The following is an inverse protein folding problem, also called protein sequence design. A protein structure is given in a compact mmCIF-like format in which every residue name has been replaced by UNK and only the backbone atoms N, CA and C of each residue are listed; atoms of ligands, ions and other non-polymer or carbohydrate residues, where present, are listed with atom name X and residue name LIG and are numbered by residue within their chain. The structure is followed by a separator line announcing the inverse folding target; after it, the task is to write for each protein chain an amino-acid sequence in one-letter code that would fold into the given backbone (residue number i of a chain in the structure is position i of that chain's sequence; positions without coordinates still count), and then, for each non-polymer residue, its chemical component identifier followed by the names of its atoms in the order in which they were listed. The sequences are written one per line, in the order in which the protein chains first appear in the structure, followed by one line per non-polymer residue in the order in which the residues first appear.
data_IF_484926704295
#
_entry.id   IF_484926704295
#
_cell.length_a   1.000
_cell.length_b   1.000
_cell.length_c   1.000
_cell.angle_alpha   90.00
_cell.angle_beta   90.00
_cell.angle_gamma   90.00
#
_symmetry.space_group_name_H-M   'P 1'
#
loop_
_entity.id
_entity.type
_entity.pdbx_description
1 polymer ?
#
# COMPACT_ATOMS: atom_id res chain seq x y z
N UNK A 1 8.58 -33.47 -6.45
CA UNK A 1 8.64 -32.72 -7.58
C UNK A 1 7.99 -31.39 -7.93
N UNK A 2 8.43 -30.58 -8.17
CA UNK A 2 7.85 -29.19 -8.32
C UNK A 2 7.32 -28.73 -9.43
N UNK A 3 6.14 -28.51 -9.55
CA UNK A 3 4.98 -28.39 -10.44
C UNK A 3 5.56 -27.02 -11.06
N UNK A 4 6.47 -26.74 -11.60
CA UNK A 4 7.21 -25.53 -12.58
C UNK A 4 6.56 -25.63 -13.90
N UNK A 5 5.72 -24.27 -13.83
CA UNK A 5 4.83 -24.20 -15.58
C UNK A 5 5.89 -23.03 -15.93
N UNK A 6 6.33 -23.39 -17.60
CA UNK A 6 6.98 -22.20 -18.15
C UNK A 6 6.29 -22.37 -19.38
N UNK A 7 5.85 -20.60 -19.81
CA UNK A 7 5.66 -19.89 -20.64
C UNK A 7 6.64 -19.33 -21.17
N UNK A 8 6.97 -19.16 -22.77
CA UNK A 8 8.18 -18.48 -23.24
C UNK A 8 7.58 -17.33 -23.49
N UNK A 9 8.09 -16.21 -23.34
CA UNK A 9 7.86 -14.77 -23.47
C UNK A 9 8.67 -14.45 -24.93
N UNK A 10 8.25 -14.00 -26.00
CA UNK A 10 8.79 -13.13 -27.35
C UNK A 10 8.08 -11.92 -27.33
N UNK A 11 8.69 -10.79 -26.93
CA UNK A 11 8.78 -9.32 -27.43
C UNK A 11 8.35 -9.61 -29.31
N UNK A 12 7.01 -8.87 -29.47
CA UNK A 12 6.44 -8.89 -30.67
C UNK A 12 7.42 -8.21 -31.69
N UNK A 13 7.71 -8.75 -32.91
CA UNK A 13 8.54 -8.37 -33.95
C UNK A 13 8.45 -6.68 -34.45
N UNK A 14 6.66 -6.26 -34.21
CA UNK A 14 6.03 -5.14 -34.46
C UNK A 14 6.61 -4.01 -33.74
N UNK A 15 6.40 -4.35 -32.26
CA UNK A 15 6.56 -3.46 -31.12
C UNK A 15 8.54 -3.16 -30.76
N UNK A 16 9.37 -4.02 -31.05
CA UNK A 16 10.74 -3.76 -31.20
C UNK A 16 11.07 -2.77 -32.37
N UNK A 17 10.31 -2.82 -33.67
CA UNK A 17 10.41 -2.30 -34.57
C UNK A 17 10.10 -0.55 -34.26
N UNK A 18 9.02 -0.58 -33.62
CA UNK A 18 8.33 0.80 -33.35
C UNK A 18 9.54 1.29 -32.57
N UNK A 19 9.67 0.24 -31.33
CA UNK A 19 10.56 1.01 -30.35
C UNK A 19 12.16 1.26 -30.88
N UNK A 20 12.94 0.89 -31.97
CA UNK A 20 13.72 1.11 -33.04
C UNK A 20 13.27 2.37 -33.60
N UNK A 21 12.14 2.30 -34.04
CA UNK A 21 12.18 3.65 -35.15
C UNK A 21 11.88 4.66 -34.20
N UNK A 22 11.11 4.60 -33.06
CA UNK A 22 11.09 5.98 -31.91
C UNK A 22 12.64 6.35 -31.37
N UNK A 23 13.72 5.33 -31.59
CA UNK A 23 14.98 6.23 -31.08
C UNK A 23 15.45 6.24 -31.90
N UNK A 24 15.69 6.25 -33.17
CA UNK A 24 16.28 6.42 -34.78
C UNK A 24 15.87 8.04 -35.54
N UNK A 25 14.09 8.07 -35.51
CA UNK A 25 13.97 8.90 -36.30
C UNK A 25 13.88 10.64 -35.64
N UNK A 26 13.58 10.65 -33.91
CA UNK A 26 13.55 12.07 -33.69
C UNK A 26 14.92 12.71 -34.08
N UNK A 27 16.32 11.87 -33.53
CA UNK A 27 17.56 12.73 -33.34
C UNK A 27 17.90 12.58 -34.75
N UNK A 28 17.81 11.53 -35.41
CA UNK A 28 18.19 11.58 -37.49
C UNK A 28 17.24 12.96 -38.00
N UNK A 29 16.03 13.05 -37.87
CA UNK A 29 15.50 14.41 -38.17
C UNK A 29 16.03 15.39 -37.97
N UNK A 30 16.13 15.49 -36.67
CA UNK A 30 16.98 16.99 -35.88
C UNK A 30 18.21 17.45 -36.60
N UNK A 31 19.09 16.18 -36.25
CA UNK A 31 20.34 16.20 -37.12
C UNK A 31 20.37 16.56 -38.79
N UNK A 32 19.55 15.88 -39.11
CA UNK A 32 18.75 16.40 -40.96
C UNK A 32 18.74 17.79 -41.00
N UNK A 33 17.34 18.71 -40.01
CA UNK A 33 17.39 19.83 -40.16
C UNK A 33 18.09 20.97 -39.77
N UNK A 34 19.34 20.55 -39.17
CA UNK A 34 20.80 21.38 -38.44
C UNK A 34 21.47 21.48 -40.00
N UNK A 35 21.44 20.22 -40.29
CA UNK A 35 22.41 20.47 -41.65
C UNK A 35 21.78 21.31 -42.98
N UNK A 36 20.34 21.79 -42.84
CA UNK A 36 19.83 21.85 -43.77
C UNK A 36 19.79 23.32 -43.87
N UNK A 37 20.38 24.78 -45.00
CA UNK A 37 20.54 25.71 -44.95
C UNK A 37 19.40 26.31 -44.67
N UNK A 38 18.15 25.95 -44.59
CA UNK A 38 16.64 26.91 -44.52
C UNK A 38 16.80 27.13 -43.11
N UNK A 39 17.32 26.31 -42.37
CA UNK A 39 17.33 26.44 -41.06
C UNK A 39 18.62 26.82 -40.26
N UNK A 40 19.89 27.11 -40.75
CA UNK A 40 20.99 28.33 -40.64
C UNK A 40 21.09 28.54 -39.04
N UNK A 41 19.77 29.30 -38.88
CA UNK A 41 19.98 30.16 -37.74
C UNK A 41 19.74 29.94 -36.66
N UNK A 42 19.19 28.50 -36.62
CA UNK A 42 18.43 27.65 -35.50
C UNK A 42 20.00 26.56 -35.36
N UNK A 43 20.47 26.67 -36.32
CA UNK A 43 21.44 24.97 -36.15
C UNK A 43 22.27 24.83 -34.56
N UNK A 44 22.54 25.61 -33.72
CA UNK A 44 22.75 25.28 -32.78
C UNK A 44 21.82 24.85 -31.92
N UNK A 45 20.74 25.31 -31.60
CA UNK A 45 19.53 24.84 -31.08
C UNK A 45 19.11 23.60 -31.49
N UNK A 46 19.37 23.48 -32.73
CA UNK A 46 18.89 21.93 -33.78
C UNK A 46 19.94 20.89 -33.18
N UNK A 47 21.31 21.28 -33.33
CA UNK A 47 21.87 20.17 -32.84
C UNK A 47 22.19 19.70 -31.14
N UNK A 48 21.62 20.58 -30.32
CA UNK A 48 21.51 20.53 -29.19
C UNK A 48 20.47 19.34 -28.51
N UNK A 49 18.78 19.87 -29.29
CA UNK A 49 18.10 19.12 -29.40
C UNK A 49 18.09 17.57 -30.02
N UNK A 50 18.97 17.40 -30.98
CA UNK A 50 19.41 16.22 -31.42
C UNK A 50 20.25 15.78 -30.25
N UNK A 51 21.07 15.54 -29.49
CA UNK A 51 21.81 15.23 -28.54
C UNK A 51 20.98 14.75 -27.48
N UNK A 52 20.20 15.76 -27.01
CA UNK A 52 19.07 15.76 -26.13
C UNK A 52 17.88 14.18 -25.65
N UNK A 53 17.65 14.58 -27.74
CA UNK A 53 17.39 13.04 -27.83
C UNK A 53 17.83 12.16 -28.17
N UNK A 54 18.80 11.79 -28.87
CA UNK A 54 19.90 11.01 -28.41
C UNK A 54 20.01 10.01 -27.26
N UNK A 55 20.28 10.96 -26.18
CA UNK A 55 20.42 10.70 -24.68
C UNK A 55 18.74 9.94 -24.20
N UNK A 56 17.93 10.41 -24.56
CA UNK A 56 16.54 9.90 -24.31
C UNK A 56 16.40 8.63 -25.48
N UNK A 57 17.08 8.41 -26.63
CA UNK A 57 16.93 6.99 -27.79
C UNK A 57 17.41 5.97 -26.79
N UNK A 58 18.51 6.41 -25.91
CA UNK A 58 18.88 5.13 -24.83
C UNK A 58 18.52 4.34 -24.22
N UNK A 59 17.38 4.43 -23.73
CA UNK A 59 16.19 3.87 -22.66
C UNK A 59 15.41 2.82 -23.69
N UNK A 60 14.70 3.18 -24.94
CA UNK A 60 14.04 1.99 -25.98
C UNK A 60 15.67 1.30 -26.49
N UNK A 61 16.29 1.63 -26.95
CA UNK A 61 17.26 0.79 -27.49
C UNK A 61 18.26 -0.19 -26.31
N UNK A 62 18.04 0.48 -25.15
CA UNK A 62 18.26 -0.80 -23.71
C UNK A 62 17.42 -1.81 -23.48
N UNK A 63 16.09 -1.33 -24.03
CA UNK A 63 14.77 -2.31 -23.73
C UNK A 63 14.50 -3.35 -24.75
N UNK A 64 15.10 -2.62 -26.15
CA UNK A 64 14.92 -4.22 -27.35
C UNK A 64 16.37 -5.31 -27.02
N UNK A 65 17.49 -4.07 -26.75
CA UNK A 65 18.67 -4.95 -26.25
C UNK A 65 18.63 -6.05 -24.94
N UNK A 66 17.80 -5.54 -24.26
CA UNK A 66 17.68 -6.44 -22.94
C UNK A 66 16.36 -8.03 -23.36
N UNK A 67 15.16 -6.98 -24.55
CA UNK A 67 14.53 -8.21 -24.88
C UNK A 67 15.13 -9.01 -25.79
N UNK A 68 16.05 -8.99 -26.69
CA UNK A 68 16.98 -9.55 -27.64
C UNK A 68 17.94 -10.70 -26.21
N UNK A 69 18.65 -10.06 -25.49
CA UNK A 69 19.31 -10.65 -24.61
C UNK A 69 19.36 -12.04 -23.91
N UNK A 70 18.05 -11.92 -23.58
CA UNK A 70 17.00 -13.10 -22.41
C UNK A 70 16.19 -13.53 -22.92
N UNK A 71 15.99 -14.94 -22.71
CA UNK A 71 15.04 -15.35 -22.72
C UNK A 71 14.29 -14.97 -21.88
N UNK A 72 12.94 -15.08 -22.08
CA UNK A 72 11.74 -14.16 -20.68
C UNK A 72 11.13 -15.27 -20.41
N UNK A 73 10.68 -15.82 -19.03
CA UNK A 73 9.59 -17.06 -19.43
C UNK A 73 9.08 -16.51 -17.91
N UNK A 74 7.55 -16.59 -18.30
CA UNK A 74 6.87 -16.83 -17.25
C UNK A 74 6.45 -17.74 -16.15
N UNK A 75 6.97 -17.90 -15.29
CA UNK A 75 6.43 -19.14 -14.21
C UNK A 75 5.53 -19.25 -13.39
N UNK A 76 4.84 -20.22 -13.79
CA UNK A 76 4.30 -20.40 -12.88
C UNK A 76 4.52 -21.04 -11.51
N UNK A 77 5.07 -20.81 -10.31
CA UNK A 77 5.64 -22.12 -9.58
C UNK A 77 4.56 -22.60 -8.28
N UNK A 78 5.16 -23.25 -7.53
CA UNK A 78 4.11 -24.05 -6.60
C UNK A 78 3.21 -23.00 -5.68
N UNK A 79 4.05 -21.95 -4.87
CA UNK A 79 3.09 -20.62 -4.45
C UNK A 79 3.25 -19.64 -5.04
N UNK A 80 4.05 -19.14 -5.94
CA UNK A 80 4.02 -17.60 -6.61
C UNK A 80 3.58 -18.17 -8.34
N UNK A 81 3.57 -16.74 -8.68
CA UNK A 81 3.77 -16.48 -10.48
C UNK A 81 4.17 -15.69 -10.32
N UNK A 82 5.55 -15.45 -10.90
CA UNK A 82 6.48 -14.82 -11.44
C UNK A 82 6.27 -14.06 -13.16
N UNK A 83 5.72 -12.86 -12.70
CA UNK A 83 4.80 -11.97 -13.72
C UNK A 83 5.46 -10.99 -14.00
N UNK A 84 5.84 -10.29 -15.14
CA UNK A 84 6.51 -8.34 -15.60
C UNK A 84 5.52 -7.69 -15.08
N UNK A 85 6.29 -6.63 -14.43
CA UNK A 85 5.88 -5.71 -14.46
C UNK A 85 5.17 -4.90 -15.15
N UNK A 86 4.01 -4.32 -14.97
CA UNK A 86 3.57 -3.10 -15.69
C UNK A 86 4.17 -1.64 -15.65
N UNK A 87 5.49 -1.96 -15.81
CA UNK A 87 6.49 -1.04 -16.19
C UNK A 87 7.36 -1.04 -17.73
N UNK A 88 8.07 0.13 -18.23
CA UNK A 88 8.47 -0.01 -19.35
C UNK A 88 10.11 -1.05 -18.97
N UNK A 89 10.59 -0.97 -17.86
CA UNK A 89 11.81 -1.64 -17.33
C UNK A 89 11.24 -3.40 -18.02
N UNK A 90 10.25 -3.78 -17.85
CA UNK A 90 9.88 -5.54 -17.83
C UNK A 90 10.76 -6.50 -16.66
N UNK A 91 10.66 -5.57 -15.50
CA UNK A 91 11.30 -6.34 -14.58
C UNK A 91 10.01 -7.54 -13.87
N UNK A 92 10.33 -8.64 -13.30
CA UNK A 92 9.57 -9.23 -13.49
C UNK A 92 9.24 -9.05 -11.65
N UNK A 93 7.90 -9.68 -11.22
CA UNK A 93 7.46 -9.11 -9.45
C UNK A 93 6.73 -11.05 -9.59
N UNK A 94 7.65 -11.97 -8.35
CA UNK A 94 6.58 -12.62 -7.95
C UNK A 94 5.39 -12.26 -7.30
N UNK A 95 4.49 -12.63 -7.92
CA UNK A 95 3.20 -12.66 -6.95
C UNK A 95 2.76 -14.14 -6.33
N UNK A 96 2.40 -14.43 -5.27
CA UNK A 96 2.00 -15.24 -4.63
C UNK A 96 0.40 -15.27 -4.80
N UNK A 97 0.16 -16.39 -5.36
CA UNK A 97 -1.52 -16.56 -5.72
C UNK A 97 -2.82 -16.11 -4.73
N UNK A 98 -2.70 -16.72 -3.35
CA UNK A 98 -3.13 -15.95 -2.17
C UNK A 98 -3.42 -14.78 -2.19
N UNK A 99 -2.05 -13.47 -2.86
CA UNK A 99 -2.44 -12.37 -2.99
C UNK A 99 -2.78 -11.70 -4.37
N UNK A 100 -3.12 -12.69 -5.14
CA UNK A 100 -4.06 -12.49 -6.50
C UNK A 100 -5.44 -11.74 -6.16
N UNK A 101 -5.54 -10.69 -6.28
CA UNK A 101 -6.99 -10.06 -5.64
C UNK A 101 -7.99 -10.21 -7.11
N UNK A 102 -7.28 -10.07 -8.36
CA UNK A 102 -8.43 -9.97 -9.36
C UNK A 102 -7.48 -10.42 -10.71
N UNK A 103 -7.82 -11.43 -11.71
CA UNK A 103 -7.67 -11.66 -12.95
C UNK A 103 -8.57 -11.27 -14.19
N UNK A 104 -8.49 -10.20 -14.71
CA UNK A 104 -9.45 -9.63 -15.82
C UNK A 104 -8.58 -9.33 -17.31
N UNK A 105 -9.76 -10.18 -18.39
CA UNK A 105 -8.95 -10.40 -19.70
C UNK A 105 -9.35 -9.28 -20.77
N UNK A 106 -8.87 -8.18 -20.74
CA UNK A 106 -9.68 -6.97 -21.97
C UNK A 106 -9.24 -7.56 -23.21
N UNK A 107 -10.33 -7.27 -23.96
CA UNK A 107 -10.25 -8.03 -25.48
C UNK A 107 -10.19 -6.48 -26.25
N UNK A 108 -8.73 -6.25 -26.89
CA UNK A 108 -8.45 -5.44 -27.61
C UNK A 108 -8.34 -5.77 -29.18
N UNK A 109 -8.62 -4.86 -30.13
CA UNK A 109 -8.38 -5.25 -31.50
C UNK A 109 -7.67 -5.52 -32.28
N UNK A 110 -7.59 -7.04 -32.30
CA UNK A 110 -6.61 -8.01 -32.92
C UNK A 110 -6.25 -8.73 -32.23
N UNK A 111 -5.94 -8.74 -30.22
CA UNK A 111 -4.95 -9.28 -29.22
C UNK A 111 -6.30 -8.91 -27.89
N UNK A 112 -5.55 -10.08 -26.62
CA UNK A 112 -6.41 -9.91 -25.61
C UNK A 112 -5.26 -9.62 -24.77
N UNK A 113 -5.32 -8.86 -23.52
CA UNK A 113 -4.06 -8.73 -22.60
C UNK A 113 -5.06 -8.93 -20.69
N UNK A 114 -4.20 -9.74 -20.63
CA UNK A 114 -5.01 -10.41 -19.40
C UNK A 114 -3.93 -9.28 -18.57
N UNK A 115 -4.97 -8.68 -16.85
CA UNK A 115 -4.46 -7.79 -16.15
C UNK A 115 -4.05 -8.82 -14.82
N UNK A 116 -3.57 -8.61 -14.34
CA UNK A 116 -3.04 -9.18 -12.45
C UNK A 116 -3.01 -8.32 -12.08
N UNK A 117 -3.94 -8.87 -10.72
CA UNK A 117 -3.69 -7.22 -9.51
C UNK A 117 -3.59 -8.24 -8.35
N UNK A 118 -2.40 -7.73 -7.88
CA UNK A 118 -2.06 -8.70 -6.54
C UNK A 118 -1.94 -7.00 -5.55
N UNK A 119 -1.71 -7.28 -3.65
CA UNK A 119 -0.97 -6.71 -3.20
C UNK A 119 -0.26 -6.08 -3.55
N UNK A 120 0.77 -6.70 -4.17
CA UNK A 120 2.37 -6.02 -4.59
C UNK A 120 2.42 -5.70 -5.35
N UNK A 121 1.29 -5.56 -6.51
CA UNK A 121 1.62 -4.67 -7.67
C UNK A 121 0.61 -5.25 -8.87
N UNK A 122 0.81 -4.44 -10.42
CA UNK A 122 0.09 -4.70 -11.17
C UNK A 122 0.76 -5.34 -12.74
N UNK A 123 0.05 -6.94 -13.05
CA UNK A 123 0.87 -7.51 -14.06
C UNK A 123 -0.24 -7.33 -15.44
N UNK A 124 0.84 -6.62 -16.48
CA UNK A 124 -0.44 -6.87 -17.89
C UNK A 124 0.47 -8.03 -18.90
N UNK A 125 -0.05 -8.84 -18.97
CA UNK A 125 0.62 -10.10 -20.32
C UNK A 125 -0.44 -10.13 -21.35
N UNK A 126 -0.13 -9.53 -22.34
CA UNK A 126 -0.39 -9.76 -23.92
C UNK A 126 -0.57 -11.56 -24.27
N UNK A 127 -1.71 -11.30 -24.90
CA UNK A 127 -1.79 -12.77 -25.47
C UNK A 127 -0.69 -13.10 -26.85
N UNK A 128 -0.05 -11.72 -27.59
CA UNK A 128 0.80 -11.57 -28.55
C UNK A 128 1.57 -12.05 -27.98
N UNK A 129 2.60 -12.66 -26.88
CA UNK A 129 3.18 -12.83 -26.06
C UNK A 129 3.77 -14.29 -26.34
N UNK A 130 2.56 -15.19 -26.59
CA UNK A 130 2.97 -16.56 -26.62
C UNK A 130 2.72 -16.78 -28.20
N UNK A 131 3.19 -18.24 -28.26
CA UNK A 131 2.80 -18.33 -29.72
C UNK A 131 2.03 -18.77 -30.24
N UNK A 132 1.26 -18.98 -29.79
CA UNK A 132 -0.11 -19.85 -29.75
C UNK A 132 -1.01 -19.23 -29.04
N UNK A 133 -2.69 -18.93 -29.56
CA UNK A 133 -3.52 -18.46 -28.68
C UNK A 133 -3.75 -19.29 -27.02
N UNK A 134 -4.26 -20.25 -28.09
CA UNK A 134 -3.84 -21.91 -27.06
C UNK A 134 -3.40 -21.74 -26.01
N UNK A 135 -1.66 -21.72 -25.65
CA UNK A 135 -1.27 -21.30 -24.47
C UNK A 135 -1.05 -20.39 -23.82
N UNK A 136 -1.94 -18.68 -24.40
CA UNK A 136 -2.50 -17.92 -23.59
C UNK A 136 -3.18 -18.63 -22.44
N UNK A 137 -4.89 -18.86 -23.40
CA UNK A 137 -5.75 -19.76 -22.49
C UNK A 137 -5.12 -20.59 -21.67
N UNK A 138 -4.36 -21.63 -21.52
CA UNK A 138 -4.02 -22.53 -20.73
C UNK A 138 -3.03 -21.43 -19.90
N UNK A 139 -2.62 -21.06 -19.88
CA UNK A 139 -1.80 -20.31 -19.25
C UNK A 139 -2.80 -19.16 -17.80
N UNK A 140 -3.79 -18.80 -18.64
CA UNK A 140 -4.65 -18.00 -17.59
C UNK A 140 -5.55 -19.08 -16.75
N UNK A 141 -5.88 -20.11 -17.36
CA UNK A 141 -6.47 -21.79 -16.71
C UNK A 141 -5.90 -21.85 -15.70
N UNK A 142 -4.41 -21.75 -15.78
CA UNK A 142 -3.40 -22.42 -14.66
C UNK A 142 -3.39 -21.59 -13.58
N UNK A 143 -3.09 -20.08 -14.53
CA UNK A 143 -2.98 -19.49 -13.02
C UNK A 143 -4.68 -19.22 -12.22
N UNK A 144 -5.44 -19.43 -12.55
CA UNK A 144 -6.51 -19.17 -12.25
C UNK A 144 -7.22 -20.30 -11.48
N UNK A 145 -6.83 -21.63 -11.77
CA UNK A 145 -6.78 -22.74 -11.19
C UNK A 145 -5.89 -22.86 -9.67
N UNK A 146 -4.62 -22.32 -10.06
CA UNK A 146 -3.92 -22.33 -8.28
C UNK A 146 -4.31 -21.15 -7.94
N UNK A 147 -4.69 -20.01 -8.33
CA UNK A 147 -5.52 -19.08 -7.39
C UNK A 147 -6.73 -19.57 -6.48
N UNK A 148 -7.70 -20.25 -7.04
CA UNK A 148 -8.51 -21.06 -6.54
C UNK A 148 -8.02 -21.74 -5.45
N UNK A 149 -6.89 -22.60 -6.25
CA UNK A 149 -6.09 -24.14 -4.56
C UNK A 149 -5.93 -23.25 -3.38
N UNK A 150 -5.25 -21.81 -3.92
CA UNK A 150 -4.09 -21.08 -2.74
C UNK A 150 -5.48 -20.20 -1.91
N UNK A 151 -6.45 -20.01 -2.81
CA UNK A 151 -7.36 -19.26 -2.00
C UNK A 151 -8.51 -19.89 -1.01
N UNK A 152 -8.22 -21.55 -1.75
CA UNK A 152 -8.80 -22.06 -0.49
C UNK A 152 -8.43 -22.70 0.90
N UNK A 153 -7.23 -22.69 0.48
CA UNK A 153 -6.28 -23.61 1.77
C UNK A 153 -5.93 -22.57 2.85
N UNK A 154 -6.40 -21.88 3.55
CA UNK A 154 -6.01 -21.17 4.72
C UNK A 154 -4.88 -22.42 5.06
N UNK A 155 -3.48 -22.45 5.10
CA UNK A 155 -2.46 -23.21 5.85
C UNK A 155 -3.25 -23.78 7.30
N UNK A 156 -2.38 -25.39 7.28
CA UNK A 156 -2.64 -25.94 8.56
C UNK A 156 -2.55 -24.96 9.89
N UNK A 157 -1.13 -24.09 9.23
CA UNK A 157 -0.91 -23.51 10.87
C UNK A 157 -1.50 -22.29 11.30
N UNK A 158 -2.34 -21.69 10.12
CA UNK A 158 -2.71 -20.65 10.46
C UNK A 158 -4.37 -21.10 10.64
N UNK A 159 -4.97 -22.04 10.64
CA UNK A 159 -6.16 -22.71 10.83
C UNK A 159 -6.06 -23.14 12.55
N UNK A 160 -4.88 -23.66 12.69
CA UNK A 160 -4.71 -24.04 14.46
C UNK A 160 -4.24 -22.86 15.19
N UNK A 161 -3.81 -21.72 14.64
CA UNK A 161 -3.60 -20.43 15.29
C UNK A 161 -5.17 -19.77 15.64
N UNK A 162 -5.65 -19.83 14.35
CA UNK A 162 -7.08 -19.39 14.66
C UNK A 162 -8.03 -19.95 15.01
N UNK A 163 -7.69 -21.17 15.55
CA UNK A 163 -8.63 -22.01 16.58
C UNK A 163 -8.13 -21.67 18.05
N UNK A 164 -6.78 -21.78 18.18
CA UNK A 164 -5.94 -21.34 19.59
C UNK A 164 -6.75 -20.08 19.88
N UNK A 165 -6.85 -18.62 19.41
CA UNK A 165 -6.87 -17.66 19.77
C UNK A 165 -8.71 -17.32 19.86
N UNK A 166 -9.74 -18.57 19.24
CA UNK A 166 -10.91 -18.36 19.85
C UNK A 166 -11.14 -19.44 20.65
N UNK A 167 -9.99 -19.96 21.43
CA UNK A 167 -10.51 -20.73 22.88
C UNK A 167 -9.47 -19.54 23.41
N UNK A 168 -8.39 -19.22 23.61
CA UNK A 168 -8.31 -17.97 24.59
C UNK A 168 -9.35 -16.87 24.54
N UNK A 169 -9.82 -16.77 23.39
CA UNK A 169 -11.15 -15.37 23.90
C UNK A 169 -12.16 -16.05 24.32
N UNK A 170 -12.44 -17.37 25.10
CA UNK A 170 -13.19 -17.27 25.92
C UNK A 170 -12.95 -16.89 27.39
N UNK A 171 -11.89 -17.00 27.52
CA UNK A 171 -11.02 -16.66 28.94
C UNK A 171 -10.97 -15.08 28.72
N UNK A 172 -10.57 -14.45 27.80
CA UNK A 172 -9.72 -13.28 27.36
C UNK A 172 -10.78 -12.63 26.66
N UNK A 173 -11.97 -11.68 26.43
CA UNK A 173 -12.18 -11.41 25.57
C UNK A 173 -11.64 -10.40 23.95
N UNK A 174 -10.44 -9.74 24.66
CA UNK A 174 -9.39 -8.83 24.45
C UNK A 174 -8.00 -10.20 23.64
N UNK A 175 -8.39 -11.51 23.55
CA UNK A 175 -7.00 -12.07 23.28
C UNK A 175 -6.64 -12.17 22.00
N UNK A 176 -6.95 -11.96 21.36
CA UNK A 176 -6.96 -11.36 19.64
C UNK A 176 -6.90 -10.26 19.40
N UNK A 177 -7.18 -9.14 19.90
CA UNK A 177 -6.55 -7.86 19.88
C UNK A 177 -4.91 -8.13 20.31
N UNK A 178 -4.57 -8.59 21.24
CA UNK A 178 -2.98 -8.54 22.16
C UNK A 178 -2.36 -9.62 21.10
N UNK A 179 -2.60 -10.19 20.42
CA UNK A 179 -1.98 -11.17 19.63
C UNK A 179 -1.74 -10.58 18.39
N UNK A 180 -2.58 -9.64 17.52
CA UNK A 180 -2.67 -8.86 16.28
C UNK A 180 -2.43 -7.79 16.86
N UNK A 181 -1.84 -7.28 18.23
CA UNK A 181 -1.07 -5.82 17.88
C UNK A 181 0.14 -6.26 18.00
N UNK A 182 0.72 -7.78 18.92
CA UNK A 182 1.82 -7.79 18.41
C UNK A 182 2.55 -8.23 17.22
N UNK A 183 1.56 -8.83 16.33
CA UNK A 183 1.84 -9.16 14.86
C UNK A 183 2.41 -7.72 14.25
N UNK A 184 1.17 -6.68 14.34
CA UNK A 184 1.31 -5.29 13.94
C UNK A 184 2.67 -4.58 13.98
N UNK A 185 2.79 -4.61 15.40
CA UNK A 185 4.49 -4.33 15.98
C UNK A 185 5.18 -4.57 15.39
N UNK A 186 5.41 -5.91 15.24
CA UNK A 186 6.66 -6.43 14.71
C UNK A 186 6.55 -6.36 13.29
N UNK A 187 5.72 -6.89 12.45
CA UNK A 187 5.57 -6.42 11.00
C UNK A 187 5.66 -4.69 10.83
N UNK A 188 5.52 -4.27 11.35
CA UNK A 188 5.71 -2.92 11.00
C UNK A 188 7.15 -2.44 11.09
N UNK A 189 7.32 -2.84 12.45
CA UNK A 189 8.89 -2.76 12.90
C UNK A 189 9.88 -3.40 12.03
N UNK A 190 9.67 -4.36 11.96
CA UNK A 190 10.29 -5.10 10.36
C UNK A 190 10.52 -4.32 9.48
N UNK A 191 9.15 -3.65 8.55
CA UNK A 191 9.41 -3.50 7.58
C UNK A 191 10.06 -1.87 7.29
N UNK A 192 9.97 -1.08 8.43
CA UNK A 192 10.44 -0.10 8.23
C UNK A 192 12.25 0.41 8.98
N UNK A 193 12.40 -0.99 8.92
CA UNK A 193 13.76 -1.16 9.70
C UNK A 193 14.23 -1.19 8.10
N UNK A 194 15.60 -0.02 8.01
CA UNK A 194 16.75 0.12 7.87
C UNK A 194 18.32 -0.12 8.21
N UNK A 195 19.05 0.21 7.48
CA UNK A 195 20.52 0.57 7.91
C UNK A 195 20.46 0.91 9.23
N UNK A 196 20.10 2.32 10.00
CA UNK A 196 20.35 2.89 10.94
C UNK A 196 19.16 2.63 12.31
N UNK A 197 18.62 1.30 11.84
CA UNK A 197 17.42 1.08 12.85
C UNK A 197 15.77 1.18 12.45
N UNK A 198 15.24 1.66 12.94
CA UNK A 198 13.88 2.18 12.98
C UNK A 198 13.65 3.52 13.01
N UNK A 199 12.89 4.34 12.09
CA UNK A 199 12.78 5.82 12.98
C UNK A 199 11.80 5.97 13.61
N UNK A 200 11.29 6.20 15.17
CA UNK A 200 10.22 5.93 15.81
C UNK A 200 9.22 6.98 15.29
N UNK A 201 9.60 7.59 15.34
CA UNK A 201 8.91 9.04 14.74
C UNK A 201 7.62 8.62 13.55
N UNK A 202 8.23 7.53 12.48
CA UNK A 202 7.48 7.28 11.78
C UNK A 202 6.61 6.02 11.76
N UNK A 203 7.45 4.73 12.73
CA UNK A 203 6.37 4.05 13.07
C UNK A 203 5.46 4.62 14.32
N UNK A 204 5.60 5.61 14.73
CA UNK A 204 4.35 5.80 15.71
C UNK A 204 3.49 6.74 15.36
N UNK A 205 3.94 7.50 13.69
CA UNK A 205 2.65 8.30 12.71
C UNK A 205 2.04 7.24 12.40
N UNK A 206 2.61 6.35 11.77
CA UNK A 206 1.97 4.95 10.70
C UNK A 206 1.22 4.64 11.84
N UNK A 207 1.24 3.52 12.95
CA UNK A 207 0.60 3.52 14.11
C UNK A 207 -0.54 4.19 14.38
N UNK A 208 -0.19 5.99 14.63
CA UNK A 208 -1.09 6.26 14.84
C UNK A 208 -2.43 6.53 13.76
N UNK A 209 -2.13 6.97 12.79
CA UNK A 209 -2.86 7.26 11.34
C UNK A 209 -3.73 5.71 11.31
N UNK A 210 -2.91 4.29 11.13
CA UNK A 210 -3.51 3.17 11.52
C UNK A 210 -4.73 3.08 12.56
N UNK A 211 -4.25 3.42 13.85
CA UNK A 211 -5.44 3.46 14.49
C UNK A 211 -6.58 4.40 14.62
N UNK A 212 -6.35 5.51 14.01
CA UNK A 212 -7.10 6.72 13.79
C UNK A 212 -8.47 5.79 12.71
N UNK A 213 -7.92 5.36 11.70
CA UNK A 213 -8.49 4.81 10.15
C UNK A 213 -9.03 3.39 11.33
N UNK A 214 -8.80 2.90 11.66
CA UNK A 214 -9.90 1.73 12.79
C UNK A 214 -10.87 2.23 13.43
N UNK A 215 -10.68 3.16 13.57
CA UNK A 215 -12.10 3.85 14.48
C UNK A 215 -12.98 3.61 13.30
N UNK A 216 -13.10 4.50 12.55
CA UNK A 216 -14.51 4.93 11.49
C UNK A 216 -14.67 3.12 11.13
N UNK A 217 -13.27 2.40 10.64
CA UNK A 217 -13.29 1.16 9.99
C UNK A 217 -14.26 0.12 10.65
N UNK A 218 -13.57 0.33 11.94
CA UNK A 218 -14.53 -0.55 12.61
C UNK A 218 -16.00 0.17 13.33
N UNK A 219 -16.23 1.14 12.88
CA UNK A 219 -17.91 1.51 13.00
C UNK A 219 -18.89 0.95 11.68
N UNK A 220 -17.62 0.92 10.40
CA UNK A 220 -18.61 0.79 9.23
C UNK A 220 -18.60 -0.84 8.85
N UNK A 221 -17.76 -1.74 9.14
CA UNK A 221 -17.51 -2.99 9.48
C UNK A 221 -19.14 -3.58 10.55
N UNK A 222 -19.25 -3.26 11.60
CA UNK A 222 -19.97 -3.51 12.71
C UNK A 222 -21.67 -3.31 12.19
N UNK A 223 -22.05 -1.84 11.80
CA UNK A 223 -22.96 -1.40 10.84
C UNK A 223 -23.03 -2.55 9.68
N UNK A 224 -21.98 -2.61 9.12
CA UNK A 224 -22.35 -3.93 7.96
C UNK A 224 -22.40 -5.63 8.23
N UNK A 225 -22.33 -5.82 9.49
CA UNK A 225 -22.49 -7.03 9.96
C UNK A 225 -23.44 -7.09 10.56
N UNK A 226 -24.35 -5.98 10.78
CA UNK A 226 -25.80 -5.95 11.37
C UNK A 226 -26.80 -5.30 10.30
N UNK A 227 -26.51 -5.54 9.23
CA UNK A 227 -27.45 -5.19 8.08
C UNK A 227 -28.02 -4.06 7.79
N UNK A 228 -27.07 -2.58 8.54
CA UNK A 228 -27.55 -1.56 8.39
C UNK A 228 -26.23 -0.43 7.30
N UNK A 229 -27.14 0.47 6.58
CA UNK A 229 -25.95 0.78 6.07
C UNK A 229 -24.78 1.35 6.72
N UNK A 230 -23.32 1.40 5.23
CA UNK A 230 -22.22 1.33 6.32
C UNK A 230 -22.13 2.78 6.95
N UNK A 231 -22.46 3.37 6.15
CA UNK A 231 -22.09 4.91 7.25
C UNK A 231 -23.28 5.39 8.48
N UNK A 232 -23.61 4.19 8.43
CA UNK A 232 -24.51 4.44 9.66
C UNK A 232 -24.31 5.45 10.91
N UNK A 233 -25.07 5.91 11.26
CA UNK A 233 -24.44 6.94 12.48
C UNK A 233 -22.92 7.87 12.57
N UNK A 234 -23.00 7.81 11.30
CA UNK A 234 -21.49 8.50 10.74
C UNK A 234 -21.82 9.87 9.87
N UNK A 235 -21.38 11.39 10.15
CA UNK A 235 -21.51 12.38 9.84
C UNK A 235 -20.38 12.27 8.80
N UNK A 236 -21.08 12.74 7.18
CA UNK A 236 -20.07 12.75 6.12
C UNK A 236 -20.20 14.24 6.03
N UNK A 237 -19.03 14.42 5.59
CA UNK A 237 -18.34 15.97 5.23
C UNK A 237 -17.45 15.93 4.27
N UNK A 238 -17.84 16.45 2.97
CA UNK A 238 -17.33 16.94 1.58
C UNK A 238 -16.17 18.12 1.61
N UNK A 239 -14.94 17.89 1.19
CA UNK A 239 -14.45 19.23 0.75
C UNK A 239 -14.81 19.10 -0.72
N UNK A 240 -14.11 20.92 -1.08
CA UNK A 240 -14.48 21.60 -2.38
C UNK A 240 -13.34 20.51 -2.91
N UNK A 241 -12.39 19.61 -2.61
CA UNK A 241 -11.72 19.22 -3.89
C UNK A 241 -12.71 17.85 -3.72
N UNK A 242 -14.05 17.21 -3.29
CA UNK A 242 -14.74 16.28 -3.35
C UNK A 242 -14.21 15.07 -2.41
N UNK A 243 -13.01 15.41 -1.53
CA UNK A 243 -12.38 14.36 -0.44
C UNK A 243 -14.14 13.97 0.63
N UNK A 244 -14.20 12.81 1.02
CA UNK A 244 -14.83 12.59 1.52
C UNK A 244 -14.59 12.74 3.48
N UNK A 245 -15.25 12.75 4.44
CA UNK A 245 -14.62 12.57 5.48
C UNK A 245 -15.99 12.25 6.27
N UNK A 246 -15.51 11.49 7.57
CA UNK A 246 -16.26 11.15 8.64
C UNK A 246 -16.53 11.62 10.08
N UNK A 247 -17.14 11.55 10.55
CA UNK A 247 -17.93 12.56 11.95
C UNK A 247 -18.45 11.88 12.72
N UNK A 248 -18.51 12.34 14.35
CA UNK A 248 -19.65 11.56 15.03
C UNK A 248 -18.94 11.14 16.27
N UNK A 249 -19.54 10.29 17.03
CA UNK A 249 -19.91 10.11 18.50
C UNK A 249 -19.27 8.73 18.22
N UNK A 250 -19.52 7.97 17.08
CA UNK A 250 -19.64 7.19 16.87
C UNK A 250 -18.41 6.44 16.35
N UNK A 251 -17.51 7.81 15.88
CA UNK A 251 -15.60 7.64 15.89
C UNK A 251 -14.92 8.19 17.02
N UNK A 252 -15.62 9.12 17.67
CA UNK A 252 -14.95 9.67 19.19
C UNK A 252 -14.93 8.74 19.84
N UNK A 253 -15.44 7.75 20.19
CA UNK A 253 -16.26 6.89 21.18
C UNK A 253 -14.51 6.31 21.36
N UNK A 254 -14.22 5.21 20.12
CA UNK A 254 -12.94 4.41 20.52
C UNK A 254 -11.72 5.42 20.26
N UNK A 255 -11.74 6.41 19.78
CA UNK A 255 -10.67 7.34 19.49
C UNK A 255 -10.29 7.90 20.94
N UNK A 256 -11.04 8.35 21.77
CA UNK A 256 -11.03 9.05 22.59
C UNK A 256 -11.69 8.98 24.26
N UNK A 257 -12.54 8.58 24.04
CA UNK A 257 -14.09 8.81 25.33
C UNK A 257 -13.86 7.55 25.64
N UNK A 258 -14.06 6.18 25.06
CA UNK A 258 -14.04 4.68 25.81
C UNK A 258 -12.63 4.26 26.73
N UNK A 259 -12.85 3.31 27.63
CA UNK A 259 -11.84 3.08 28.52
C UNK A 259 -10.46 2.18 27.65
N UNK A 260 -11.09 1.94 26.58
CA UNK A 260 -9.92 1.30 25.85
C UNK A 260 -9.74 2.10 24.62
N UNK A 261 -9.74 3.35 24.25
CA UNK A 261 -9.65 4.17 23.75
C UNK A 261 -8.30 4.51 23.26
N UNK A 262 -7.90 4.90 21.94
CA UNK A 262 -6.54 5.11 21.58
C UNK A 262 -5.78 5.98 22.23
N UNK A 263 -6.74 6.75 22.41
CA UNK A 263 -5.95 7.93 23.79
C UNK A 263 -6.06 7.09 24.86
N UNK A 264 -6.75 6.65 25.37
CA UNK A 264 -6.78 5.71 26.60
C UNK A 264 -5.67 4.92 26.91
N UNK A 265 -5.33 4.45 25.69
CA UNK A 265 -4.34 3.27 26.03
C UNK A 265 -3.03 4.04 25.17
N UNK A 266 -3.02 4.77 24.72
CA UNK A 266 -1.44 5.31 24.38
C UNK A 266 -0.94 6.20 25.59
N UNK A 267 -1.60 7.13 25.97
CA UNK A 267 -1.70 8.05 26.99
C UNK A 267 -1.09 7.46 28.54
N UNK A 268 -1.67 6.57 28.89
CA UNK A 268 -1.57 5.18 30.18
C UNK A 268 -0.10 5.02 29.54
N UNK A 269 0.55 4.71 28.05
CA UNK A 269 1.62 4.07 28.13
C UNK A 269 3.00 4.81 27.85
N UNK A 270 2.32 6.35 27.61
CA UNK A 270 3.39 7.83 27.73
C UNK A 270 3.56 8.36 29.09
N UNK A 271 2.43 7.84 29.92
CA UNK A 271 2.65 8.00 31.19
C UNK A 271 3.62 7.31 31.91
N UNK A 272 3.19 6.56 31.54
CA UNK A 272 4.31 4.83 32.41
C UNK A 272 5.74 5.13 31.78
N UNK A 273 5.93 5.78 30.71
CA UNK A 273 7.40 5.90 30.03
C UNK A 273 7.76 7.05 30.40
N UNK A 274 7.23 8.09 31.58
CA UNK A 274 8.21 9.04 31.61
C UNK A 274 6.98 10.57 31.80
N UNK A 275 6.20 10.49 30.56
CA UNK A 275 5.74 11.81 29.88
C UNK A 275 4.45 12.23 31.37
N UNK A 276 5.11 13.57 31.69
CA UNK A 276 4.60 14.52 32.70
C UNK A 276 3.56 14.99 32.44
N UNK A 277 3.61 15.55 31.30
CA UNK A 277 2.35 16.52 31.03
C UNK A 277 1.75 16.11 29.52
N UNK A 278 0.50 15.37 29.63
CA UNK A 278 0.28 14.97 28.02
C UNK A 278 -0.60 15.87 27.33
N UNK A 279 -0.29 15.91 25.69
CA UNK A 279 -0.79 17.06 25.20
C UNK A 279 -2.09 16.74 25.43
N UNK A 280 -2.51 18.70 25.25
CA UNK A 280 -4.10 18.78 25.22
C UNK A 280 -4.69 17.48 24.19
N UNK A 281 -5.52 16.95 24.69
CA UNK A 281 -6.67 16.33 23.16
C UNK A 281 -7.41 17.49 22.49
N UNK A 282 -8.24 18.40 23.78
CA UNK A 282 -8.85 19.04 23.10
C UNK A 282 -8.10 20.08 21.79
N UNK A 283 -7.38 20.37 22.06
CA UNK A 283 -7.04 21.33 21.24
C UNK A 283 -6.23 20.64 19.72
N UNK A 284 -5.66 19.33 20.04
CA UNK A 284 -5.58 18.57 18.85
C UNK A 284 -6.47 18.30 17.90
N UNK A 285 -8.03 17.70 18.58
CA UNK A 285 -9.14 18.05 17.68
C UNK A 285 -9.61 19.02 17.19
N UNK A 286 -9.89 19.98 17.73
CA UNK A 286 -10.08 21.62 17.06
C UNK A 286 -9.00 21.45 16.04
N UNK A 287 -7.89 21.37 16.29
CA UNK A 287 -7.13 21.69 14.97
C UNK A 287 -6.98 21.01 13.55
N UNK A 288 -7.15 19.71 14.19
CA UNK A 288 -7.90 18.84 13.11
C UNK A 288 -9.19 19.18 12.05
N UNK A 289 -9.99 19.81 13.06
CA UNK A 289 -11.43 20.36 12.83
C UNK A 289 -11.45 21.36 11.72
N UNK A 290 -10.62 22.67 12.07
CA UNK A 290 -10.06 23.79 11.60
C UNK A 290 -9.91 23.53 9.93
N UNK A 291 -8.39 22.17 10.41
CA UNK A 291 -7.78 22.39 9.00
C UNK A 291 -8.25 21.56 7.81
N UNK A 292 -9.30 20.82 7.86
CA UNK A 292 -10.34 20.07 7.48
C UNK A 292 -10.30 20.76 6.07
N UNK A 293 -10.08 20.08 4.75
CA UNK A 293 -9.93 20.80 3.32
C UNK A 293 -9.25 21.42 3.32
N UNK A 294 -7.92 21.66 3.92
CA UNK A 294 -7.03 22.49 3.64
C UNK A 294 -5.00 21.17 3.33
N UNK A 295 -4.50 22.07 2.93
CA UNK A 295 -3.22 21.31 2.37
C UNK A 295 -2.55 20.97 3.61
N UNK A 296 -3.19 21.83 5.10
CA UNK A 296 -2.70 21.80 6.55
C UNK A 296 -3.61 20.18 7.00
N UNK A 297 -4.17 19.74 6.38
CA UNK A 297 -5.02 18.64 7.35
C UNK A 297 -3.79 17.58 6.86
N UNK A 298 -3.90 17.24 8.43
CA UNK A 298 -3.23 16.08 9.22
C UNK A 298 -2.11 15.77 9.18
N UNK A 299 -1.39 17.52 9.13
CA UNK A 299 -0.04 17.84 8.78
C UNK A 299 0.50 18.03 10.71
N UNK A 300 1.87 17.27 11.08
CA UNK A 300 2.18 17.16 12.43
C UNK A 300 2.52 18.10 13.04
N UNK A 301 1.90 18.83 13.94
CA UNK A 301 2.86 20.34 14.82
C UNK A 301 3.84 19.59 15.83
N UNK A 302 5.10 19.60 15.56
CA UNK A 302 6.28 18.95 15.56
C UNK A 302 7.63 19.54 15.02
N UNK A 303 8.63 20.14 15.89
CA UNK A 303 9.87 20.81 15.38
C UNK A 303 10.34 19.39 14.53
N UNK A 304 10.98 20.53 13.96
CA UNK A 304 11.43 19.89 12.38
C UNK A 304 12.18 18.33 12.32
N UNK A 305 13.17 18.50 13.64
CA UNK A 305 14.11 17.07 13.77
C UNK A 305 13.26 15.81 14.40
N UNK A 306 12.15 16.16 14.91
CA UNK A 306 10.96 15.05 15.38
C UNK A 306 9.45 14.70 14.70
N UNK A 307 10.21 14.95 13.56
CA UNK A 307 9.26 14.78 12.61
C UNK A 307 8.93 13.71 11.40
N UNK A 308 7.93 12.91 11.57
CA UNK A 308 8.00 12.14 10.99
C UNK A 308 8.76 11.68 9.35
N UNK A 309 8.96 10.77 8.24
CA UNK A 309 9.64 11.19 7.29
C UNK A 309 8.32 11.31 6.26
N UNK A 310 7.16 11.14 6.16
CA UNK A 310 6.06 11.23 5.48
C UNK A 310 4.66 11.78 5.86
N UNK A 311 3.46 11.81 5.13
CA UNK A 311 2.31 12.41 5.82
C UNK A 311 1.96 11.22 6.79
N UNK A 312 0.86 11.12 7.93
CA UNK A 312 -0.11 9.73 8.40
C UNK A 312 -0.55 9.33 6.68
N UNK A 313 -1.34 10.11 5.86
CA UNK A 313 -2.33 9.33 4.84
C UNK A 313 -1.12 8.91 4.13
N UNK A 314 -0.39 9.04 3.79
CA UNK A 314 0.51 8.04 2.61
C UNK A 314 0.96 6.52 3.45
N UNK A 315 1.72 6.92 4.62
CA UNK A 315 1.30 5.42 5.38
C UNK A 315 -0.12 4.68 5.59
N UNK A 316 -0.87 5.11 5.93
CA UNK A 316 -2.14 4.86 5.88
C UNK A 316 -2.51 3.71 4.76
N UNK A 317 -2.66 4.98 3.35
CA UNK A 317 -2.60 4.30 2.01
C UNK A 317 -1.88 3.27 1.57
N UNK A 318 -0.59 3.05 1.95
CA UNK A 318 0.44 2.20 2.21
C UNK A 318 0.07 0.48 2.51
N UNK A 319 -0.43 1.21 3.91
CA UNK A 319 -0.63 0.18 4.91
C UNK A 319 -1.80 -0.57 5.12
N UNK A 320 -2.27 -0.35 5.31
CA UNK A 320 -3.71 -0.49 5.54
C UNK A 320 -4.49 -1.47 4.89
N UNK A 321 -4.33 -1.40 3.44
CA UNK A 321 -4.64 -2.78 2.48
C UNK A 321 -3.80 -4.07 2.55
N UNK A 322 -3.04 -3.66 3.14
CA UNK A 322 -2.11 -4.80 3.21
C UNK A 322 -2.07 -5.43 4.99
N UNK A 323 -2.18 -5.06 5.53
CA UNK A 323 -2.41 -5.25 7.29
C UNK A 323 -4.27 -5.97 7.53
N UNK A 324 -5.10 -5.33 6.83
CA UNK A 324 -6.41 -5.82 6.98
C UNK A 324 -6.84 -6.94 6.61
N UNK A 325 -5.98 -7.84 5.63
CA UNK A 325 -6.50 -9.41 6.30
C UNK A 325 -5.79 -10.00 7.08
N UNK A 326 -4.88 -9.52 7.65
CA UNK A 326 -4.04 -10.13 8.74
C UNK A 326 -5.13 -9.88 10.07
N UNK A 327 -5.38 -8.48 10.01
CA UNK A 327 -6.12 -8.26 11.17
C UNK A 327 -7.72 -8.85 10.95
N UNK A 328 -8.21 -8.95 10.23
CA UNK A 328 -9.80 -9.69 10.04
C UNK A 328 -9.29 -11.41 10.63
N UNK A 329 -8.45 -11.91 10.21
CA UNK A 329 -8.40 -13.34 10.36
C UNK A 329 -7.64 -13.14 12.11
N UNK A 330 -7.17 -12.44 12.62
CA UNK A 330 -6.63 -12.28 14.34
C UNK A 330 -7.78 -11.85 15.06
N UNK A 331 -8.22 -10.92 14.68
CA UNK A 331 -9.01 -10.25 15.72
C UNK A 331 -10.67 -10.17 14.57
N UNK A 332 -11.21 -10.90 14.57
CA UNK A 332 -12.30 -11.02 14.02
C UNK A 332 -13.61 -10.11 14.55
N UNK A 333 -13.86 -9.13 15.49
CA UNK A 333 -14.63 -8.60 16.13
C UNK A 333 -14.01 -7.27 15.79
N UNK A 334 -14.79 -6.49 15.06
CA UNK A 334 -14.23 -4.80 14.48
C UNK A 334 -14.17 -4.31 15.65
N UNK A 335 -14.76 -3.91 16.74
CA UNK A 335 -14.89 -3.11 17.42
C UNK A 335 -13.58 -3.45 18.53
N UNK A 336 -12.83 -4.35 18.16
CA UNK A 336 -11.50 -4.93 18.78
C UNK A 336 -10.78 -4.31 17.81
N UNK A 337 -10.72 -3.55 16.59
CA UNK A 337 -9.35 -2.92 16.09
C UNK A 337 -9.09 -1.58 16.32
N UNK A 338 -9.86 -0.89 16.76
CA UNK A 338 -9.21 0.35 17.51
C UNK A 338 -8.30 -0.08 18.65
N UNK A 339 -8.63 -1.00 19.69
CA UNK A 339 -8.05 -1.44 20.93
C UNK A 339 -6.55 -2.04 20.16
N UNK A 340 -6.35 -3.03 19.27
CA UNK A 340 -5.62 -3.96 18.86
C UNK A 340 -4.45 -2.94 18.52
N UNK A 341 -4.65 -1.85 17.42
CA UNK A 341 -3.89 -0.61 17.50
C UNK A 341 -3.14 0.31 18.71
N UNK A 342 -4.38 0.37 19.63
CA UNK A 342 -3.99 1.32 20.87
C UNK A 342 -2.85 0.31 21.63
N UNK A 343 -3.37 -1.02 21.45
CA UNK A 343 -2.01 -1.99 22.05
C UNK A 343 -0.53 -1.72 21.52
N UNK A 344 -0.69 -1.77 20.00
CA UNK A 344 0.35 -2.30 19.30
C UNK A 344 1.22 -0.52 19.75
N UNK A 345 0.69 0.53 19.89
CA UNK A 345 1.34 1.43 20.02
C UNK A 345 2.13 2.03 21.61
N UNK A 346 0.73 0.94 22.32
CA UNK A 346 1.94 0.70 23.88
C UNK A 346 3.61 0.35 23.75
N UNK A 347 3.24 -0.61 23.02
CA UNK A 347 4.46 -1.32 23.14
C UNK A 347 5.70 -0.23 22.29
N UNK A 348 4.97 0.28 21.10
CA UNK A 348 5.90 1.33 20.66
C UNK A 348 6.40 2.08 21.03
N UNK A 349 5.41 2.91 21.65
CA UNK A 349 6.28 3.91 23.16
C UNK A 349 6.85 3.22 23.97
N UNK A 350 6.24 1.92 24.27
CA UNK A 350 7.37 1.78 25.88
C UNK A 350 8.93 1.51 25.24
N UNK A 351 9.10 0.63 23.92
CA UNK A 351 10.37 0.31 23.31
C UNK A 351 10.93 1.37 22.87
N UNK A 352 10.39 2.37 22.78
CA UNK A 352 10.91 3.68 22.12
C UNK A 352 11.22 4.91 23.18
N UNK A 353 11.22 4.75 24.39
CA UNK A 353 11.41 5.78 25.57
C UNK A 353 12.53 5.93 25.65
N UNK A 354 13.66 5.48 25.26
CA UNK A 354 14.98 6.03 25.40
C UNK A 354 15.45 6.74 24.09
N UNK A 355 14.94 6.57 23.13
CA UNK A 355 15.16 7.44 21.69
C UNK A 355 14.33 8.42 21.05
N UNK A 356 13.02 8.40 21.90
CA UNK A 356 12.12 9.74 21.64
C UNK A 356 11.12 9.87 23.41
N UNK A 357 11.15 11.06 23.10
CA UNK A 357 10.16 11.89 24.39
C UNK A 357 9.20 11.06 24.71
N UNK A 358 8.48 10.55 25.22
CA UNK A 358 6.92 9.79 25.74
C UNK A 358 5.96 10.98 25.32
N UNK A 359 6.16 12.31 25.63
CA UNK A 359 5.03 13.57 25.44
C UNK A 359 5.31 13.33 23.71
N UNK A 360 6.05 13.65 23.40
CA UNK A 360 6.19 14.11 22.00
C UNK A 360 5.80 12.88 20.95
N UNK A 361 5.94 11.23 21.46
CA UNK A 361 5.48 9.96 21.02
C UNK A 361 4.11 10.02 20.62
N UNK A 362 3.37 10.42 22.31
CA UNK A 362 1.70 10.31 22.73
C UNK A 362 0.94 11.90 21.07
N UNK A 363 1.93 12.46 21.29
CA UNK A 363 1.50 13.86 20.58
C UNK A 363 1.06 13.48 18.47
N UNK A 364 2.72 12.54 18.27
CA UNK A 364 2.78 11.97 16.69
C UNK A 364 1.36 10.98 16.75
N UNK A 365 1.53 10.00 17.75
CA UNK A 365 0.51 9.22 17.40
C UNK A 365 -1.23 10.10 17.81
N UNK A 366 -1.44 11.52 18.47
CA UNK A 366 -2.57 11.32 18.33
C UNK A 366 -3.27 12.35 17.56
N UNK A 367 -2.26 13.23 17.48
CA UNK A 367 -2.46 13.79 15.94
C UNK A 367 -2.53 13.31 14.20
N UNK A 368 -1.65 12.31 14.22
CA UNK A 368 -2.26 11.38 13.52
C UNK A 368 -3.42 10.76 13.26
N UNK A 369 -3.57 9.65 14.32
CA UNK A 369 -5.14 9.10 14.35
C UNK A 369 -6.22 10.19 14.51
N UNK A 370 -6.30 11.01 15.11
CA UNK A 370 -7.57 12.65 15.05
C UNK A 370 -7.71 12.59 13.81
N UNK A 371 -6.65 12.81 13.24
CA UNK A 371 -6.98 13.28 11.24
C UNK A 371 -7.18 12.26 10.55
N UNK A 372 -6.84 10.97 10.90
CA UNK A 372 -6.90 9.90 9.81
C UNK A 372 -8.42 8.81 10.12
N UNK A 373 -8.67 9.34 11.39
CA UNK A 373 -10.21 8.64 11.84
C UNK A 373 -11.41 9.30 10.72
N UNK A 374 -10.77 10.50 10.30
CA UNK A 374 -12.12 11.23 9.69
C UNK A 374 -11.62 10.78 8.01
N UNK A 375 -10.54 10.21 7.56
CA UNK A 375 -10.26 10.12 6.09
C UNK A 375 -10.98 8.76 5.47
N UNK A 376 -11.82 8.78 4.50
CA UNK A 376 -12.03 7.91 3.44
C UNK A 376 -11.17 7.09 3.06
N UNK A 377 -10.85 5.85 2.59
CA UNK A 377 -9.84 5.73 1.61
C UNK A 377 -10.41 5.44 0.02
N UNK A 378 -11.55 5.56 0.13
CA UNK A 378 -12.42 4.53 -1.05
C UNK A 378 -12.43 2.81 -1.15
N UNK A 379 -13.41 2.56 -0.88
CA UNK A 379 -13.20 1.33 -0.56
C UNK A 379 -12.89 0.25 -1.60
#
# INVERSE_FOLDING_TARGET
MADLIRYRYRLPARFAAWLLFLAMAPPGGLAYLAGCGVFAKYAGLLVWLAAASGLLAILPLWIVARALAKQNFIELRAEEALLPKATLALAFIGMPYSAIKQISVLKLSGHSVAVVVSAFGESRVSSDWFPLESEFAEFLAQLEQRRAQHAKATPPAVESLVAAIRERSKEDPLAGAKIAAQEVYHRLTSAMQNDKGVHAESLLCALGALAGYACQASVRQRNLALGLAEDAGLVQIEDADGNQYFYGDAVNSPLAESQYSVWGLAAAAAQKSGCQALPDLKAMFSHSANTLGSGEFGMLRLPLRKSPADRPLNYLKALWPNLLPTIRMLCPHPAHWPILFGLAIQEAIHSGKSVIDPCIALKIVMESAIAMSKVDLGG
#
